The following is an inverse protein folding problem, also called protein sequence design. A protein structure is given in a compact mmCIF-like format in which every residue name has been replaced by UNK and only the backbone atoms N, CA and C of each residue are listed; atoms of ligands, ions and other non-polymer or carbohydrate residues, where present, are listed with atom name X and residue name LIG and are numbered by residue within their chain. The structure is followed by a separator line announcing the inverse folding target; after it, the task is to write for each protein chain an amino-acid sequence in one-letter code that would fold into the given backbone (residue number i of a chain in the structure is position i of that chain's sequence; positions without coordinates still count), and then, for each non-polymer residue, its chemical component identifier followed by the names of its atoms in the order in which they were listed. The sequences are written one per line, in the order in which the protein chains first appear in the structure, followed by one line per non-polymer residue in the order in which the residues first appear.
data_IF_357329425689
#
_entry.id   IF_357329425689
#
_cell.length_a   1.000
_cell.length_b   1.000
_cell.length_c   1.000
_cell.angle_alpha   90.00
_cell.angle_beta   90.00
_cell.angle_gamma   90.00
#
_symmetry.space_group_name_H-M   'P 1'
#
loop_
_entity.id
_entity.type
_entity.pdbx_description
1 polymer ?
#
# COMPACT_ATOMS: atom_id res chain seq x y z
N UNK A 1 5.78 28.27 -0.90
CA UNK A 1 4.22 28.24 -0.81
C UNK A 1 3.77 27.99 0.41
N UNK A 2 2.86 28.69 1.70
CA UNK A 2 2.61 27.94 2.52
C UNK A 2 2.28 26.50 2.02
N UNK A 3 2.35 26.00 3.24
CA UNK A 3 1.65 24.04 2.99
C UNK A 3 0.18 24.10 3.07
N UNK A 4 -0.20 23.28 1.93
CA UNK A 4 -2.06 23.37 2.28
C UNK A 4 -2.57 23.48 3.09
N UNK A 5 -4.09 22.95 3.90
CA UNK A 5 -4.02 22.58 5.22
C UNK A 5 -4.41 21.29 5.26
N UNK A 6 -3.85 20.60 6.25
CA UNK A 6 -3.89 19.13 5.79
C UNK A 6 -5.06 17.79 5.85
N UNK A 7 -6.64 18.88 5.98
CA UNK A 7 -7.77 18.90 6.02
C UNK A 7 -7.84 18.69 4.52
N UNK A 8 -7.43 20.00 3.10
CA UNK A 8 -7.50 19.45 1.88
C UNK A 8 -6.74 18.36 1.37
N UNK A 9 -5.35 18.33 1.81
CA UNK A 9 -4.47 17.07 1.30
C UNK A 9 -4.73 15.64 1.69
N UNK A 10 -5.67 15.62 3.12
CA UNK A 10 -5.96 14.37 3.76
C UNK A 10 -8.00 13.98 2.83
N UNK A 11 -8.32 15.04 2.46
CA UNK A 11 -9.39 14.96 2.24
C UNK A 11 -10.11 14.03 1.18
N UNK A 12 -11.36 13.32 0.72
CA UNK A 12 -11.35 12.27 0.14
C UNK A 12 -11.03 12.51 -1.99
N UNK A 13 -10.74 14.31 -1.96
CA UNK A 13 -10.28 14.94 -3.26
C UNK A 13 -8.84 14.94 -2.84
N UNK A 14 -8.29 14.57 -2.01
CA UNK A 14 -7.07 14.77 -1.80
C UNK A 14 -5.91 13.78 -2.90
N UNK A 15 -4.69 14.38 -3.84
CA UNK A 15 -3.93 13.14 -3.96
C UNK A 15 -3.18 12.35 -2.74
N UNK A 16 -3.37 12.63 -1.70
CA UNK A 16 -2.24 12.40 -0.55
C UNK A 16 -3.17 10.71 -0.12
N UNK A 17 -4.70 10.69 0.22
CA UNK A 17 -4.61 9.14 -0.22
C UNK A 17 -4.59 8.36 -0.77
N UNK A 18 -4.70 8.63 -2.28
CA UNK A 18 -4.81 7.71 -3.52
C UNK A 18 -3.23 7.20 -3.27
N UNK A 19 -2.08 8.12 -3.10
CA UNK A 19 -0.69 7.67 -3.41
C UNK A 19 -0.10 6.89 -2.14
N UNK A 20 -0.65 7.10 -0.84
CA UNK A 20 -0.43 6.76 0.77
C UNK A 20 -1.04 5.02 0.58
N UNK A 21 -2.62 4.62 0.03
CA UNK A 21 -3.04 3.41 -0.09
C UNK A 21 -2.65 2.98 -1.31
N UNK A 22 -2.28 3.53 -2.65
CA UNK A 22 -1.32 2.36 -3.77
C UNK A 22 -0.35 2.31 -3.13
N UNK A 23 0.63 3.04 -2.19
CA UNK A 23 2.19 2.43 -2.02
C UNK A 23 1.70 1.19 -0.80
N UNK A 24 0.86 1.56 0.06
CA UNK A 24 0.96 0.68 1.46
C UNK A 24 -0.28 -1.01 0.50
N UNK A 25 -0.80 -0.35 -0.48
CA UNK A 25 -1.05 -1.75 -1.64
C UNK A 25 -0.04 -2.24 -2.74
N UNK A 26 0.66 -1.79 -2.64
CA UNK A 26 2.00 -2.31 -3.63
C UNK A 26 2.90 -3.39 -2.27
N UNK A 27 3.09 -2.78 -1.24
CA UNK A 27 3.88 -3.61 -0.24
C UNK A 27 3.27 -4.86 0.72
N UNK A 28 1.44 -4.24 0.31
CA UNK A 28 0.89 -5.52 0.97
C UNK A 28 0.78 -6.60 -0.19
N UNK A 29 0.30 -6.52 -1.06
CA UNK A 29 0.53 -7.33 -1.87
C UNK A 29 1.80 -8.71 -2.22
N UNK A 30 2.98 -6.93 -2.08
CA UNK A 30 4.45 -7.94 -2.21
C UNK A 30 4.57 -9.01 -1.07
N UNK A 31 4.55 -8.41 -0.03
CA UNK A 31 4.46 -9.02 1.24
C UNK A 31 3.60 -10.11 1.40
N UNK A 32 2.66 -10.24 1.35
CA UNK A 32 1.28 -11.52 0.79
C UNK A 32 2.17 -12.52 0.22
N UNK A 33 2.09 -12.32 -0.83
CA UNK A 33 2.55 -13.51 -2.10
C UNK A 33 4.29 -13.75 -1.69
N UNK A 34 5.19 -12.74 -0.68
CA UNK A 34 5.98 -13.22 -0.05
C UNK A 34 6.41 -14.04 0.97
N UNK A 35 5.44 -13.79 2.34
CA UNK A 35 5.06 -14.77 2.95
C UNK A 35 4.30 -15.95 2.80
N UNK A 36 3.42 -15.92 1.38
CA UNK A 36 2.68 -17.55 1.25
C UNK A 36 4.26 -18.35 0.95
N UNK A 37 4.57 -17.61 -0.29
CA UNK A 37 5.75 -18.38 -0.53
C UNK A 37 6.79 -18.99 0.36
N UNK A 38 7.14 -18.16 1.49
CA UNK A 38 7.56 -18.40 2.57
C UNK A 38 7.23 -19.58 3.67
N UNK A 39 5.64 -19.27 3.63
CA UNK A 39 4.98 -20.20 5.09
C UNK A 39 4.17 -20.86 4.43
N UNK A 40 3.83 -21.19 3.42
CA UNK A 40 2.85 -21.59 2.87
C UNK A 40 1.57 -21.36 3.60
N UNK A 41 1.35 -20.68 4.85
CA UNK A 41 0.37 -20.17 5.17
C UNK A 41 -0.70 -19.08 4.51
N UNK A 42 -1.99 -19.09 4.53
CA UNK A 42 -2.84 -18.19 4.08
C UNK A 42 -2.45 -16.42 4.97
N UNK A 43 -2.72 -15.16 4.62
CA UNK A 43 -2.49 -14.23 4.50
C UNK A 43 -3.23 -13.85 6.02
N UNK A 44 -4.66 -14.02 5.86
CA UNK A 44 -5.79 -14.42 7.10
C UNK A 44 -4.78 -15.09 7.77
N UNK A 45 -3.96 -15.95 7.93
CA UNK A 45 -3.65 -16.78 9.15
C UNK A 45 -2.48 -15.91 10.09
N UNK A 46 -1.79 -15.34 8.81
CA UNK A 46 -0.33 -14.31 9.41
C UNK A 46 -0.60 -13.51 9.75
N UNK A 47 -2.43 -12.88 9.63
CA UNK A 47 -2.49 -11.69 10.36
C UNK A 47 -2.86 -12.34 11.39
N UNK A 48 -3.33 -13.28 12.62
CA UNK A 48 -3.67 -14.10 13.57
C UNK A 48 -2.28 -13.88 14.38
N UNK A 49 -1.32 -14.56 13.74
CA UNK A 49 -0.14 -14.64 14.20
C UNK A 49 0.85 -13.59 14.54
N UNK A 50 1.06 -12.68 13.24
CA UNK A 50 1.72 -11.67 13.37
C UNK A 50 1.02 -10.56 12.96
N UNK A 51 0.24 -10.35 13.51
CA UNK A 51 -0.77 -9.01 12.60
C UNK A 51 -0.70 -7.49 13.92
N UNK A 52 0.05 -7.88 14.70
CA UNK A 52 0.53 -6.65 15.39
C UNK A 52 2.10 -6.18 14.76
N UNK A 53 2.91 -7.49 14.59
CA UNK A 53 3.91 -6.22 13.59
C UNK A 53 3.71 -6.12 12.25
N UNK A 54 3.12 -7.30 11.59
CA UNK A 54 2.41 -5.96 10.23
C UNK A 54 1.76 -5.06 10.22
N UNK A 55 0.73 -4.55 11.15
CA UNK A 55 -0.05 -3.51 11.42
C UNK A 55 1.13 -2.33 11.79
N UNK A 56 1.95 -2.49 12.96
CA UNK A 56 3.01 -1.51 13.15
C UNK A 56 3.99 -1.17 11.62
N UNK A 57 3.85 -2.54 10.63
CA UNK A 57 5.13 -1.76 9.70
C UNK A 57 4.18 -1.48 8.67
N UNK A 58 2.82 -1.56 8.53
CA UNK A 58 2.30 -0.88 7.59
C UNK A 58 2.01 0.66 8.48
N UNK A 59 1.38 0.59 9.49
CA UNK A 59 1.38 2.25 10.42
C UNK A 59 2.48 3.03 9.74
N UNK A 60 4.00 2.62 10.11
CA UNK A 60 5.28 3.11 10.21
C UNK A 60 5.55 3.84 8.53
N UNK A 61 4.91 3.14 7.70
CA UNK A 61 4.94 3.07 5.94
C UNK A 61 3.98 4.26 6.02
N UNK A 62 2.83 4.27 6.41
CA UNK A 62 1.91 5.40 5.86
C UNK A 62 2.51 6.63 6.99
N UNK A 63 2.80 6.77 8.23
CA UNK A 63 3.56 7.89 8.65
C UNK A 63 4.42 8.35 7.51
N UNK A 64 5.65 7.20 7.63
CA UNK A 64 6.54 7.63 6.46
C UNK A 64 6.50 8.61 5.07
N UNK A 65 5.09 7.95 3.99
CA UNK A 65 4.48 8.20 3.49
C UNK A 65 4.16 9.69 3.00
N UNK A 66 3.93 10.23 4.47
CA UNK A 66 3.03 11.47 4.66
C UNK A 66 4.22 12.77 5.14
N UNK A 67 5.82 12.27 5.21
CA UNK A 67 6.20 13.16 5.20
C UNK A 67 6.89 14.13 3.89
N UNK A 68 6.93 12.86 2.54
CA UNK A 68 7.15 14.01 1.59
C UNK A 68 5.78 14.97 1.15
N UNK A 69 4.67 14.62 1.15
CA UNK A 69 3.45 15.07 1.17
C UNK A 69 2.99 16.36 1.91
N UNK A 70 3.64 16.03 3.17
CA UNK A 70 3.63 17.72 3.87
C UNK A 70 4.45 18.41 3.51
N UNK A 71 5.79 18.33 3.38
CA UNK A 71 6.95 18.77 2.65
C UNK A 71 6.49 19.38 1.17
N UNK A 72 5.32 18.95 0.87
CA UNK A 72 5.26 19.67 -0.99
C UNK A 72 5.89 19.26 -1.97
N UNK A 73 6.59 18.66 -1.46
CA UNK A 73 7.59 17.63 -2.90
C UNK A 73 6.92 17.52 -3.79
N UNK A 74 6.89 17.90 -4.81
CA UNK A 74 5.83 17.72 -5.89
C UNK A 74 6.82 16.44 -6.91
N UNK A 75 5.72 15.74 -6.98
CA UNK A 75 6.41 14.05 -7.83
C UNK A 75 5.82 14.56 -8.71
N UNK A 76 6.25 15.43 -9.55
CA UNK A 76 6.52 15.52 -10.84
C UNK A 76 8.38 15.86 -11.80
N UNK A 77 9.10 15.02 -10.88
CA UNK A 77 10.11 14.93 -11.75
C UNK A 77 10.48 13.15 -11.85
N UNK A 78 10.34 12.18 -12.99
CA UNK A 78 10.20 11.96 -13.70
C UNK A 78 11.61 11.09 -12.59
N UNK A 79 11.87 9.83 -12.30
CA UNK A 79 13.46 9.45 -11.78
C UNK A 79 13.83 8.50 -13.09
N UNK A 80 14.18 8.37 -14.11
CA UNK A 80 14.40 7.00 -15.25
C UNK A 80 12.81 6.83 -15.39
N UNK A 81 12.85 5.33 -15.44
CA UNK A 81 11.46 4.92 -15.56
C UNK A 81 10.22 4.82 -14.93
N UNK A 82 10.73 5.49 -13.61
CA UNK A 82 9.52 5.73 -12.52
C UNK A 82 8.95 7.26 -13.04
N UNK A 83 7.88 7.18 -12.99
CA UNK A 83 6.94 8.01 -13.54
C UNK A 83 5.96 8.46 -12.20
N UNK A 84 5.80 9.16 -11.82
CA UNK A 84 4.33 9.78 -11.14
C UNK A 84 3.06 8.80 -11.50
N UNK A 85 2.91 9.01 -12.84
CA UNK A 85 1.54 7.96 -13.58
C UNK A 85 1.55 6.40 -13.47
N UNK A 86 3.25 5.91 -13.67
CA UNK A 86 3.38 4.77 -12.97
C UNK A 86 3.06 4.42 -11.82
N UNK A 87 3.17 5.19 -10.86
CA UNK A 87 3.12 4.59 -9.58
C UNK A 87 1.67 4.88 -9.31
N UNK A 88 1.00 5.41 -9.56
CA UNK A 88 -0.58 5.69 -9.40
C UNK A 88 -1.18 4.61 -10.01
N UNK A 89 -0.73 4.11 -11.22
CA UNK A 89 -1.51 3.07 -12.44
C UNK A 89 -1.06 2.04 -11.76
N UNK A 90 -0.16 1.22 -11.04
CA UNK A 90 0.87 0.46 -10.37
C UNK A 90 -0.07 0.19 -8.68
N UNK A 91 0.05 1.05 -8.16
CA UNK A 91 -0.76 1.25 -7.17
C UNK A 91 -2.34 0.85 -7.26
N UNK A 92 -3.11 1.48 -8.17
CA UNK A 92 -4.50 1.04 -8.26
C UNK A 92 -4.41 -0.60 -8.39
N UNK A 93 -3.49 -0.77 -9.59
CA UNK A 93 -3.76 -2.71 -10.19
C UNK A 93 -3.30 -3.32 -8.92
N UNK A 94 -2.47 -3.33 -8.03
CA UNK A 94 -1.88 -3.53 -6.50
C UNK A 94 -3.12 -3.68 -5.60
N UNK A 95 -3.95 -2.77 -5.40
CA UNK A 95 -5.27 -2.68 -5.15
C UNK A 95 -6.07 -4.03 -5.55
N UNK A 96 -6.26 -4.05 -6.71
CA UNK A 96 -7.07 -5.20 -7.30
C UNK A 96 -6.60 -5.99 -6.54
N UNK A 97 -5.40 -6.28 -7.02
CA UNK A 97 -4.69 -7.41 -6.77
C UNK A 97 -4.67 -7.97 -5.84
N UNK A 98 -4.42 -7.04 -4.23
CA UNK A 98 -4.25 -7.81 -3.16
C UNK A 98 -5.88 -8.27 -2.52
N UNK A 99 -6.83 -7.28 -3.01
CA UNK A 99 -7.92 -7.41 -2.95
C UNK A 99 -8.43 -9.22 -3.69
N UNK A 100 -7.89 -9.13 -4.71
CA UNK A 100 -8.14 -10.07 -5.44
C UNK A 100 -7.47 -11.70 -4.57
N UNK A 101 -6.51 -11.11 -4.13
CA UNK A 101 -6.12 -12.75 -3.48
C UNK A 101 -6.79 -12.49 -2.23
N UNK A 102 -6.82 -11.78 -1.70
CA UNK A 102 -7.97 -12.35 -0.20
C UNK A 102 -9.11 -12.95 -0.42
N UNK A 103 -9.97 -12.37 -1.46
CA UNK A 103 -11.18 -12.89 -2.19
C UNK A 103 -10.43 -14.55 -2.51
N UNK A 104 -9.79 -14.85 -2.79
CA UNK A 104 -9.61 -16.20 -3.25
C UNK A 104 -9.41 -17.11 -2.26
N UNK A 105 -7.91 -16.65 -1.34
CA UNK A 105 -7.81 -17.27 0.05
C UNK A 105 -8.96 -17.56 0.66
N UNK A 106 -10.30 -16.71 0.82
CA UNK A 106 -10.91 -16.58 1.90
C UNK A 106 -12.39 -17.70 1.21
N UNK A 107 -12.00 -18.00 -0.37
CA UNK A 107 -12.89 -19.23 -0.83
C UNK A 107 -12.39 -20.28 -0.55
N UNK A 108 -11.25 -20.52 -1.18
CA UNK A 108 -10.10 -21.64 -0.84
C UNK A 108 -9.77 -22.40 0.25
N UNK A 109 -10.02 -21.08 1.30
CA UNK A 109 -9.51 -21.60 2.77
C UNK A 109 -7.70 -22.31 3.20
N UNK A 110 -7.04 -22.12 1.62
CA UNK A 110 -5.61 -22.36 2.23
C UNK A 110 -4.77 -21.52 1.26
N UNK A 111 -3.66 -21.00 1.33
CA UNK A 111 -3.05 -20.49 0.71
C UNK A 111 -2.59 -20.46 -0.71
N UNK A 112 -3.11 -19.09 -1.89
CA UNK A 112 -2.94 -18.75 -3.07
C UNK A 112 -1.46 -19.91 -4.11
N UNK A 113 -0.39 -19.66 -2.89
CA UNK A 113 1.07 -20.10 -3.42
C UNK A 113 1.18 -20.70 -2.44
#
# INVERSE_FOLDING_TARGET
PPAPPAVEVMGFSGAAPEIVNGRLAQLGFLAAVGAELATQQPVSAQLSGYGVPIAATFALFAVASLIPIFKGVKNEESFGPFTPNAELSNGRWAMIGFASLLIVEAVKGSALF
#
